data_IF_477186931270
#
_entry.id   IF_477186931270
#
_cell.length_a   1.000
_cell.length_b   1.000
_cell.length_c   1.000
_cell.angle_alpha   90.00
_cell.angle_beta   90.00
_cell.angle_gamma   90.00
#
_symmetry.space_group_name_H-M   'P 1'
#
loop_
_entity.id
_entity.type
_entity.pdbx_description
1 polymer ?
#
# COMPACT_ATOMS: atom_id res chain seq x y z
N UNK A 1 42.09 -11.27 -52.93
CA UNK A 1 41.29 -11.52 -51.88
C UNK A 1 40.33 -9.78 -51.21
N UNK A 2 39.55 -9.91 -50.72
CA UNK A 2 38.40 -8.78 -50.36
C UNK A 2 38.55 -9.48 -48.61
N UNK A 3 39.21 -8.82 -48.22
CA UNK A 3 38.71 -9.03 -46.61
C UNK A 3 37.64 -8.30 -45.72
N UNK A 4 36.38 -9.54 -45.14
CA UNK A 4 35.77 -8.64 -44.72
C UNK A 4 36.21 -8.86 -43.30
N UNK A 5 35.93 -7.68 -42.68
CA UNK A 5 36.10 -7.43 -41.25
C UNK A 5 34.63 -7.47 -40.58
N UNK A 6 34.54 -9.03 -40.33
CA UNK A 6 33.33 -9.33 -38.70
C UNK A 6 33.76 -8.76 -37.63
N UNK A 7 32.82 -7.24 -38.03
CA UNK A 7 32.76 -6.51 -36.65
C UNK A 7 31.80 -7.68 -36.14
N UNK A 8 32.47 -8.10 -34.84
CA UNK A 8 31.46 -9.07 -33.37
C UNK A 8 30.87 -7.87 -32.68
N UNK A 9 28.93 -7.42 -33.37
CA UNK A 9 28.42 -7.01 -32.35
C UNK A 9 28.69 -7.35 -30.92
N UNK A 10 28.90 -6.82 -29.73
CA UNK A 10 28.81 -7.03 -28.97
C UNK A 10 26.99 -7.27 -28.61
N UNK A 11 27.14 -8.76 -28.13
CA UNK A 11 25.44 -9.12 -27.32
C UNK A 11 25.27 -8.22 -26.62
N UNK A 12 24.16 -7.36 -26.29
CA UNK A 12 23.83 -6.82 -24.95
C UNK A 12 23.80 -7.43 -23.83
N UNK A 13 24.41 -6.95 -22.85
CA UNK A 13 24.50 -7.87 -21.85
C UNK A 13 23.18 -7.60 -20.92
N UNK A 14 22.94 -8.97 -20.48
CA UNK A 14 21.57 -9.20 -19.26
C UNK A 14 22.12 -8.71 -17.98
N UNK A 15 20.87 -7.62 -17.41
CA UNK A 15 20.72 -7.15 -16.76
C UNK A 15 19.93 -7.44 -15.57
N UNK A 16 20.40 -7.53 -14.18
CA UNK A 16 19.51 -7.78 -13.26
C UNK A 16 19.28 -6.90 -12.67
N UNK A 17 17.70 -6.97 -11.95
CA UNK A 17 17.62 -6.19 -11.00
C UNK A 17 16.69 -6.76 -9.47
N UNK A 18 17.06 -5.87 -8.96
CA UNK A 18 16.49 -6.23 -7.29
C UNK A 18 15.19 -5.63 -7.05
N UNK A 19 14.32 -5.89 -6.75
CA UNK A 19 12.90 -5.04 -7.19
C UNK A 19 12.25 -5.28 -4.99
N UNK A 20 11.98 -4.09 -4.72
CA UNK A 20 11.52 -4.01 -3.46
C UNK A 20 9.74 -3.88 -4.04
N UNK A 21 9.08 -3.72 -2.80
CA UNK A 21 7.29 -3.79 -2.85
C UNK A 21 7.23 -2.33 -3.59
N UNK A 22 5.75 -1.84 -3.74
CA UNK A 22 5.11 -0.91 -4.33
C UNK A 22 5.28 0.57 -3.33
N UNK A 23 4.68 0.24 -1.91
CA UNK A 23 4.94 0.84 -0.82
C UNK A 23 6.18 1.30 -0.62
N UNK A 24 8.17 0.81 -0.95
CA UNK A 24 8.77 1.35 -0.74
C UNK A 24 9.06 1.74 0.44
N UNK A 25 8.68 1.00 1.20
CA UNK A 25 9.03 1.28 3.07
C UNK A 25 10.45 0.81 3.35
N UNK A 26 10.71 1.09 4.28
CA UNK A 26 12.11 1.24 4.90
C UNK A 26 12.77 -0.54 4.84
N UNK A 27 11.88 -0.75 5.17
CA UNK A 27 12.41 -2.48 5.01
C UNK A 27 12.32 -3.06 3.20
N UNK A 28 11.85 -3.16 2.47
CA UNK A 28 12.02 -2.64 1.12
C UNK A 28 13.45 -2.32 0.45
N UNK A 29 13.35 -1.03 0.99
CA UNK A 29 14.45 0.21 0.53
C UNK A 29 16.13 -0.27 0.90
N UNK A 30 16.02 -0.86 2.16
CA UNK A 30 17.07 -1.34 2.78
C UNK A 30 17.44 -2.65 2.31
N UNK A 31 16.42 -3.67 2.14
CA UNK A 31 16.63 -4.75 1.64
C UNK A 31 17.20 -5.23 -0.06
N UNK A 32 16.66 -4.33 -0.31
CA UNK A 32 16.60 -4.45 -2.00
C UNK A 32 18.29 -3.61 -2.10
N UNK A 33 18.48 -2.67 -1.43
CA UNK A 33 20.00 -1.66 -1.27
C UNK A 33 20.55 -2.76 -1.25
N UNK A 34 21.28 -3.72 0.32
CA UNK A 34 22.25 -4.06 0.32
C UNK A 34 21.95 -5.52 -0.49
N UNK A 35 20.84 -6.19 -0.67
CA UNK A 35 20.86 -7.04 -1.37
C UNK A 35 21.75 -7.32 -2.57
N UNK A 36 21.52 -5.79 -3.23
CA UNK A 36 22.02 -5.43 -4.62
C UNK A 36 23.79 -5.36 -4.38
N UNK A 37 23.73 -4.74 -4.22
CA UNK A 37 25.18 -4.13 -3.21
C UNK A 37 25.96 -5.80 -2.63
N UNK A 38 25.52 -6.52 -2.21
CA UNK A 38 25.91 -7.83 -2.07
C UNK A 38 25.97 -8.88 -3.04
N UNK A 39 24.88 -8.91 -4.26
CA UNK A 39 24.97 -9.80 -5.28
C UNK A 39 26.32 -8.48 -6.47
N UNK A 40 26.55 -7.53 -6.88
CA UNK A 40 26.92 -7.06 -7.26
C UNK A 40 28.76 -6.51 -7.01
N UNK A 41 29.00 -6.65 -5.52
CA UNK A 41 29.81 -6.63 -4.82
C UNK A 41 30.38 -5.00 -5.03
N UNK A 42 29.71 -4.08 -5.61
CA UNK A 42 29.79 -2.47 -5.73
C UNK A 42 28.79 -2.07 -6.65
N UNK A 43 27.90 -0.97 -6.14
CA UNK A 43 26.82 -0.67 -7.21
C UNK A 43 27.07 0.88 -7.00
N UNK A 44 26.93 1.44 -8.26
CA UNK A 44 27.33 3.11 -8.39
C UNK A 44 25.80 3.52 -8.33
N UNK A 45 26.01 4.58 -7.49
CA UNK A 45 24.53 6.03 -7.58
C UNK A 45 23.58 5.70 -8.64
N UNK A 46 24.14 5.21 -10.05
CA UNK A 46 23.63 5.66 -11.23
C UNK A 46 22.80 4.69 -11.48
N UNK A 47 22.97 3.81 -11.13
CA UNK A 47 22.47 2.03 -11.19
C UNK A 47 21.04 1.79 -10.41
N UNK A 48 21.12 3.00 -8.91
CA UNK A 48 19.65 2.83 -8.66
C UNK A 48 18.83 3.78 -9.43
N UNK A 49 17.62 3.26 -9.62
CA UNK A 49 16.76 3.51 -10.16
C UNK A 49 15.40 3.14 -9.54
N UNK A 50 14.20 4.14 -10.14
CA UNK A 50 12.87 3.91 -9.76
C UNK A 50 12.36 3.14 -10.94
N UNK A 51 11.56 2.81 -10.49
CA UNK A 51 10.55 1.68 -11.41
C UNK A 51 10.04 2.53 -12.90
N UNK A 52 10.29 3.57 -12.51
CA UNK A 52 9.49 4.20 -14.15
C UNK A 52 10.80 4.70 -14.77
N UNK A 53 11.85 4.89 -14.42
CA UNK A 53 13.22 5.05 -14.92
C UNK A 53 13.95 4.14 -15.58
N UNK A 54 13.04 2.90 -15.46
CA UNK A 54 14.12 1.57 -16.30
C UNK A 54 12.14 0.77 -16.66
N UNK A 55 12.91 0.42 -18.58
CA UNK A 55 11.91 -0.64 -19.17
C UNK A 55 12.05 -1.72 -18.84
N UNK A 56 11.66 -2.35 -17.66
CA UNK A 56 11.28 -3.51 -17.54
C UNK A 56 10.64 -4.39 -18.43
N UNK A 57 9.51 -3.55 -19.25
CA UNK A 57 9.15 -4.47 -20.31
C UNK A 57 9.85 -4.48 -21.26
N UNK A 58 10.23 -3.66 -21.93
CA UNK A 58 11.11 -3.67 -23.19
C UNK A 58 12.27 -4.65 -23.02
N UNK A 59 12.85 -4.78 -21.74
CA UNK A 59 13.97 -5.55 -21.38
C UNK A 59 13.56 -7.11 -21.33
N UNK A 60 12.50 -7.31 -20.63
CA UNK A 60 12.22 -8.63 -20.39
C UNK A 60 11.57 -9.02 -21.68
N UNK A 61 10.89 -8.54 -22.86
CA UNK A 61 10.81 -8.75 -24.32
C UNK A 61 12.03 -9.42 -25.37
N UNK A 62 12.96 -8.51 -25.04
CA UNK A 62 14.37 -8.80 -25.21
C UNK A 62 15.00 -9.80 -24.47
N UNK A 63 14.77 -10.90 -23.91
CA UNK A 63 15.67 -11.26 -23.27
C UNK A 63 16.44 -11.38 -22.20
N UNK A 64 16.59 -10.03 -21.45
CA UNK A 64 18.32 -9.38 -21.32
C UNK A 64 17.63 -9.11 -19.36
N UNK A 65 15.83 -8.99 -19.42
CA UNK A 65 15.77 -8.68 -17.91
C UNK A 65 16.21 -10.39 -17.10
N UNK A 66 16.53 -10.39 -15.88
CA UNK A 66 16.24 -10.80 -14.60
C UNK A 66 15.88 -10.30 -13.72
N UNK A 67 14.99 -10.65 -12.71
CA UNK A 67 14.85 -10.08 -11.51
C UNK A 67 14.93 -10.72 -10.14
N UNK A 68 14.91 -10.21 -8.90
CA UNK A 68 14.99 -10.89 -7.74
C UNK A 68 14.20 -10.03 -7.06
N UNK A 69 12.83 -10.84 -6.64
CA UNK A 69 11.78 -9.53 -5.85
C UNK A 69 12.76 -9.49 -4.43
N UNK A 70 12.04 -8.79 -3.60
CA UNK A 70 12.38 -8.53 -2.18
C UNK A 70 11.29 -8.15 -1.59
N UNK A 71 11.46 -8.43 -0.09
CA UNK A 71 9.95 -7.98 0.67
C UNK A 71 8.95 -8.01 0.12
N UNK A 72 8.67 -8.75 -1.05
CA UNK A 72 7.18 -9.08 -2.06
C UNK A 72 7.78 -10.48 -2.94
N UNK A 73 6.63 -11.05 -3.07
CA UNK A 73 5.87 -12.43 -3.82
C UNK A 73 5.56 -12.46 -4.54
N UNK A 74 4.81 -11.22 -5.00
CA UNK A 74 3.66 -11.27 -5.97
C UNK A 74 4.09 -9.92 -6.60
N UNK A 75 3.78 -9.51 -8.03
CA UNK A 75 3.87 -8.79 -8.69
C UNK A 75 2.30 -8.19 -8.81
N UNK A 76 2.29 -6.14 -8.68
CA UNK A 76 1.14 -6.18 -9.42
C UNK A 76 0.66 -6.05 -10.78
N UNK A 77 -0.39 -6.65 -11.13
CA UNK A 77 -1.24 -6.78 -12.40
C UNK A 77 -0.26 -6.11 -13.70
N UNK A 78 0.06 -4.91 -13.48
CA UNK A 78 1.04 -4.10 -14.52
C UNK A 78 1.78 -4.84 -15.08
N UNK A 79 2.61 -5.90 -13.72
CA UNK A 79 3.92 -6.36 -14.03
C UNK A 79 3.81 -7.50 -14.03
N UNK A 80 2.53 -8.34 -14.27
CA UNK A 80 2.65 -9.68 -14.23
C UNK A 80 3.39 -10.47 -15.58
N UNK A 81 3.41 -9.76 -16.39
CA UNK A 81 4.52 -10.43 -17.65
C UNK A 81 5.73 -10.61 -16.87
N UNK A 82 6.49 -9.53 -16.38
CA UNK A 82 7.82 -9.85 -15.55
C UNK A 82 7.38 -11.11 -14.60
N UNK A 83 6.94 -11.90 -14.22
CA UNK A 83 7.26 -13.14 -13.38
C UNK A 83 7.80 -14.07 -14.03
N UNK A 84 8.13 -13.95 -15.79
CA UNK A 84 8.55 -15.25 -16.04
C UNK A 84 10.27 -14.98 -16.43
N UNK A 85 10.56 -13.56 -15.71
CA UNK A 85 11.80 -13.07 -15.79
C UNK A 85 12.79 -13.33 -13.76
N UNK A 86 11.50 -13.49 -13.33
CA UNK A 86 11.70 -14.14 -12.04
C UNK A 86 12.67 -14.46 -11.41
N UNK A 87 13.96 -14.57 -10.69
CA UNK A 87 14.69 -16.01 -10.86
C UNK A 87 14.79 -16.22 -9.00
N UNK A 88 14.96 -15.22 -8.23
CA UNK A 88 15.04 -15.22 -6.71
C UNK A 88 13.97 -14.78 -6.11
N UNK A 89 13.19 -14.92 -5.05
CA UNK A 89 12.24 -13.61 -4.15
C UNK A 89 13.13 -14.74 -2.52
N UNK A 90 12.79 -13.14 -2.27
CA UNK A 90 13.21 -13.06 -0.97
C UNK A 90 12.33 -12.45 -0.23
N UNK A 91 11.27 -12.70 0.37
CA UNK A 91 9.98 -12.56 1.02
C UNK A 91 9.67 -12.89 3.15
N UNK A 92 8.74 -12.36 3.77
CA UNK A 92 8.94 -12.55 5.46
C UNK A 92 7.04 -12.51 4.95
N UNK A 93 6.32 -12.60 4.29
CA UNK A 93 4.69 -12.88 4.68
C UNK A 93 4.31 -14.03 3.85
N UNK A 94 3.63 -14.46 4.55
CA UNK A 94 2.55 -15.61 4.29
C UNK A 94 2.59 -15.84 2.70
N UNK A 95 2.79 -17.01 2.14
CA UNK A 95 3.12 -17.67 0.62
C UNK A 95 1.18 -17.71 0.43
N UNK A 96 1.09 -16.77 -0.83
CA UNK A 96 -0.10 -16.66 -1.44
C UNK A 96 -0.53 -17.72 -2.65
N UNK A 97 0.52 -18.53 -2.56
CA UNK A 97 0.87 -19.32 -3.95
C UNK A 97 -0.29 -20.51 -4.01
N UNK A 98 -1.46 -20.68 -5.77
CA UNK A 98 -1.56 -21.72 -5.40
C UNK A 98 -0.70 -22.21 -6.34
N UNK A 99 0.83 -22.46 -7.14
CA UNK A 99 1.26 -23.07 -7.35
C UNK A 99 3.11 -22.26 -7.14
N UNK A 100 3.65 -22.55 -6.92
CA UNK A 100 5.23 -22.73 -6.65
C UNK A 100 5.86 -22.13 -7.78
N UNK A 101 6.59 -20.74 -7.57
CA UNK A 101 7.31 -20.20 -9.22
C UNK A 101 8.77 -21.50 -9.32
N UNK A 102 8.80 -21.39 -10.91
CA UNK A 102 9.95 -21.66 -11.20
C UNK A 102 11.40 -20.96 -10.49
N UNK A 103 11.37 -20.61 -9.26
CA UNK A 103 12.71 -19.85 -8.62
C UNK A 103 13.12 -20.38 -7.68
N UNK A 104 13.97 -19.93 -7.52
CA UNK A 104 14.39 -19.74 -5.84
C UNK A 104 13.86 -18.84 -4.80
N UNK A 105 13.07 -19.65 -3.90
CA UNK A 105 12.57 -18.92 -2.94
C UNK A 105 12.86 -18.83 -1.67
N UNK A 106 12.95 -17.87 -0.65
CA UNK A 106 13.32 -18.05 0.88
C UNK A 106 12.49 -17.38 1.17
N UNK A 107 11.38 -17.48 1.89
CA UNK A 107 10.26 -17.11 2.80
C UNK A 107 10.08 -17.76 3.90
N UNK A 108 9.68 -16.73 4.81
CA UNK A 108 10.06 -16.84 6.74
C UNK A 108 8.91 -16.33 6.77
N UNK A 109 8.11 -16.14 8.31
CA UNK A 109 7.76 -15.67 9.26
C UNK A 109 8.64 -14.92 9.73
N UNK A 110 9.24 -14.30 9.93
CA UNK A 110 10.17 -13.20 10.59
C UNK A 110 9.47 -11.69 10.25
N UNK A 111 10.19 -11.41 11.44
CA UNK A 111 9.69 -9.71 11.66
C UNK A 111 10.01 -8.51 10.71
N UNK A 112 10.66 -8.68 10.13
CA UNK A 112 11.50 -8.18 8.88
C UNK A 112 12.08 -8.82 7.59
N UNK A 113 11.85 -8.38 6.31
CA UNK A 113 12.66 -9.22 5.19
C UNK A 113 13.99 -8.62 5.26
N UNK A 114 14.55 -7.73 5.79
CA UNK A 114 16.05 -7.26 6.38
C UNK A 114 16.39 -8.54 6.83
N UNK A 115 16.14 -8.42 8.05
CA UNK A 115 16.66 -10.06 8.74
C UNK A 115 17.15 -11.35 7.92
N UNK A 116 16.24 -11.55 6.66
CA UNK A 116 16.27 -12.39 5.66
C UNK A 116 18.04 -11.88 4.84
N UNK A 117 17.79 -10.90 4.85
CA UNK A 117 19.14 -10.36 3.93
C UNK A 117 20.52 -10.20 4.50
N UNK A 118 19.95 -9.90 5.83
CA UNK A 118 20.92 -10.08 7.56
C UNK A 118 21.44 -11.46 7.29
N UNK A 119 20.94 -12.60 7.54
CA UNK A 119 21.39 -13.55 8.04
C UNK A 119 22.21 -14.19 6.46
N UNK A 120 21.70 -13.20 5.53
CA UNK A 120 22.60 -14.12 4.31
C UNK A 120 23.75 -13.51 4.43
N UNK A 121 24.37 -12.10 4.82
CA UNK A 121 25.47 -11.22 4.70
C UNK A 121 26.35 -12.27 5.71
N UNK A 122 25.83 -12.25 6.87
CA UNK A 122 26.38 -13.36 7.90
C UNK A 122 26.85 -14.01 7.38
N UNK A 123 25.79 -14.93 7.10
CA UNK A 123 26.82 -16.63 6.37
C UNK A 123 27.97 -16.24 5.25
N UNK A 124 27.87 -15.46 4.57
CA UNK A 124 28.60 -15.37 3.62
C UNK A 124 30.04 -14.42 3.64
N UNK A 125 30.22 -14.27 5.40
CA UNK A 125 30.90 -13.90 5.83
C UNK A 125 32.01 -12.63 4.95
N UNK A 126 31.08 -12.18 4.39
CA UNK A 126 31.28 -11.07 3.71
C UNK A 126 32.57 -9.40 3.97
N UNK A 127 33.06 -9.35 3.33
CA UNK A 127 34.53 -7.88 3.81
C UNK A 127 33.14 -7.11 3.44
N UNK A 128 32.30 -7.04 2.83
CA UNK A 128 31.64 -5.37 2.29
C UNK A 128 30.15 -5.15 3.28
N UNK A 129 30.77 -6.02 4.52
CA UNK A 129 29.64 -5.68 6.09
C UNK A 129 30.46 -4.63 6.78
N UNK A 130 29.93 -3.25 6.44
CA UNK A 130 31.08 -2.37 7.30
C UNK A 130 29.46 -1.65 8.36
N UNK A 131 30.22 -0.57 8.91
CA UNK A 131 29.41 0.10 10.02
C UNK A 131 28.14 0.45 9.57
N UNK A 132 28.14 0.94 8.22
CA UNK A 132 26.73 1.97 7.52
C UNK A 132 25.91 1.02 7.23
N UNK A 133 26.31 -0.14 6.60
CA UNK A 133 25.20 -0.93 6.22
C UNK A 133 24.90 -1.80 7.43
N UNK A 134 25.72 -1.80 8.11
CA UNK A 134 25.12 -2.57 10.18
C UNK A 134 23.99 -1.44 10.57
N UNK A 135 24.35 -0.74 10.45
CA UNK A 135 23.14 0.72 11.15
C UNK A 135 21.90 0.88 10.22
N UNK A 136 21.78 0.61 9.25
CA UNK A 136 20.69 0.32 8.24
C UNK A 136 20.59 -0.75 8.63
N UNK A 137 20.81 -1.92 8.19
CA UNK A 137 20.27 -3.27 8.73
C UNK A 137 19.06 -3.26 10.39
N UNK A 138 20.54 -3.06 11.18
CA UNK A 138 20.05 -2.99 12.52
C UNK A 138 18.69 -1.70 12.50
N UNK A 139 19.26 -0.90 12.09
CA UNK A 139 17.52 0.46 11.78
C UNK A 139 16.62 -0.32 12.07
N UNK A 140 16.65 -0.53 10.40
CA UNK A 140 15.42 -1.22 9.65
C UNK A 140 14.46 -2.55 10.59
N UNK A 141 15.38 -3.55 10.85
CA UNK A 141 15.03 -4.78 11.51
C UNK A 141 14.71 -4.18 12.82
N UNK A 142 15.05 -3.18 13.78
CA UNK A 142 14.13 -2.80 14.78
C UNK A 142 12.91 -2.19 15.02
N UNK A 143 12.86 -0.99 13.51
CA UNK A 143 11.60 -0.79 13.50
C UNK A 143 10.32 -1.93 13.43
N UNK A 144 10.56 -2.49 12.50
CA UNK A 144 9.75 -3.56 11.71
C UNK A 144 9.13 -3.91 13.21
N UNK A 145 10.14 -4.76 13.66
CA UNK A 145 10.16 -6.00 14.96
C UNK A 145 9.91 -4.76 16.48
N UNK A 146 8.88 -3.83 16.32
CA UNK A 146 9.10 -2.63 17.02
C UNK A 146 10.21 -2.90 18.56
N UNK A 147 11.10 -2.49 18.08
CA UNK A 147 12.40 -2.33 19.49
C UNK A 147 12.48 -3.62 19.89
N UNK A 148 11.78 -5.06 19.43
CA UNK A 148 11.93 -6.82 20.05
C UNK A 148 11.03 -6.59 20.77
N UNK A 149 9.92 -5.58 21.24
CA UNK A 149 8.81 -5.89 22.71
C UNK A 149 8.05 -6.94 22.17
N UNK A 150 8.20 -7.64 23.19
CA UNK A 150 7.35 -9.15 22.86
C UNK A 150 5.63 -8.45 23.14
N UNK A 151 5.67 -8.00 23.90
CA UNK A 151 3.86 -7.58 24.19
C UNK A 151 3.65 -6.67 22.03
N UNK A 152 4.21 -6.35 21.26
CA UNK A 152 3.78 -6.07 20.12
C UNK A 152 3.98 -7.58 19.13
N UNK A 153 4.15 -8.55 19.40
CA UNK A 153 4.35 -10.02 18.75
C UNK A 153 4.69 -10.44 17.43
N UNK A 154 5.81 -9.23 16.82
CA UNK A 154 6.38 -9.22 16.14
C UNK A 154 8.05 -9.46 15.43
N UNK A 155 8.57 -9.38 16.38
CA UNK A 155 9.88 -9.97 16.58
C UNK A 155 9.89 -11.24 16.71
N UNK A 156 10.80 -12.28 15.96
CA UNK A 156 11.02 -13.34 16.13
C UNK A 156 12.48 -13.96 16.84
N UNK A 157 12.89 -14.58 17.54
CA UNK A 157 14.27 -15.49 17.86
C UNK A 157 15.03 -15.03 16.65
N UNK A 158 14.95 -15.02 15.32
CA UNK A 158 15.58 -14.83 14.25
C UNK A 158 15.69 -13.28 14.08
N UNK A 159 15.09 -12.24 14.33
CA UNK A 159 15.38 -10.78 13.89
C UNK A 159 16.36 -10.92 15.20
N UNK A 160 15.88 -10.73 16.51
CA UNK A 160 17.12 -11.16 18.02
C UNK A 160 18.00 -11.53 17.85
N UNK A 161 18.38 -12.76 17.12
CA UNK A 161 19.48 -13.21 16.92
C UNK A 161 20.53 -12.23 15.57
N UNK A 162 19.68 -11.79 14.26
CA UNK A 162 20.60 -10.56 13.88
C UNK A 162 20.55 -9.83 14.29
N UNK A 163 19.82 -8.80 15.34
CA UNK A 163 20.26 -7.75 16.07
C UNK A 163 21.50 -7.79 16.97
N UNK A 164 21.49 -8.96 17.56
CA UNK A 164 22.70 -9.14 18.73
C UNK A 164 23.93 -9.74 18.24
N UNK A 165 23.95 -10.44 16.95
CA UNK A 165 25.07 -10.42 15.82
C UNK A 165 25.36 -8.91 15.43
N UNK A 166 24.44 -7.83 14.65
CA UNK A 166 24.88 -6.83 14.47
C UNK A 166 25.81 -6.04 15.73
N UNK A 167 24.89 -5.98 16.73
CA UNK A 167 25.95 -5.18 17.81
C UNK A 167 26.93 -5.83 18.60
N UNK A 168 27.52 -7.18 18.11
CA UNK A 168 28.93 -8.13 18.47
C UNK A 168 29.65 -7.72 17.89
N UNK A 169 29.18 -7.29 16.38
CA UNK A 169 30.28 -7.32 15.44
C UNK A 169 30.82 -5.55 15.14
N UNK A 170 29.53 -4.59 16.01
CA UNK A 170 30.22 -3.21 15.19
C UNK A 170 29.24 -2.25 16.75
N UNK A 171 30.42 -2.50 17.69
CA UNK A 171 30.77 -1.86 19.23
C UNK A 171 29.70 -0.11 18.94
N UNK A 172 30.12 0.55 17.54
CA UNK A 172 30.05 1.40 17.58
C UNK A 172 28.31 2.56 17.56
N UNK A 173 26.98 1.14 17.51
CA UNK A 173 26.18 1.36 16.98
C UNK A 173 25.57 1.90 18.13
N UNK A 174 24.83 2.90 17.60
CA UNK A 174 23.41 3.30 18.82
C UNK A 174 23.15 2.54 19.44
N UNK A 175 22.10 2.65 20.26
CA UNK A 175 21.79 1.98 21.81
C UNK A 175 19.97 1.60 20.77
N UNK A 176 19.23 0.53 21.31
CA UNK A 176 18.03 -0.13 20.35
C UNK A 176 17.18 1.10 20.32
N UNK A 177 16.86 1.72 21.98
CA UNK A 177 16.03 2.08 21.92
C UNK A 177 16.02 4.04 21.39
N UNK A 178 17.05 4.32 21.38
CA UNK A 178 17.41 5.45 20.57
C UNK A 178 17.57 5.58 19.19
N UNK A 179 17.83 4.53 18.68
CA UNK A 179 17.23 4.23 17.23
C UNK A 179 15.91 3.89 16.57
N UNK A 180 15.47 3.16 17.55
CA UNK A 180 14.09 2.95 17.16
C UNK A 180 13.26 4.12 17.49
N UNK A 181 13.37 5.02 18.93
CA UNK A 181 12.62 6.49 18.96
C UNK A 181 13.03 7.49 17.67
N UNK A 182 14.16 7.44 17.37
CA UNK A 182 14.57 8.47 16.19
C UNK A 182 13.58 7.96 14.46
N UNK A 183 13.88 6.65 14.33
CA UNK A 183 13.39 6.65 13.32
C UNK A 183 12.02 6.12 13.71
N UNK A 184 11.10 5.91 14.36
CA UNK A 184 9.72 5.78 14.91
C UNK A 184 9.02 7.72 15.04
N UNK A 185 10.09 8.45 15.42
CA UNK A 185 9.24 9.69 15.07
C UNK A 185 9.56 10.07 13.68
N UNK A 186 10.81 9.62 13.12
CA UNK A 186 10.80 10.15 11.53
C UNK A 186 9.92 9.72 10.83
N UNK A 187 9.62 8.37 11.25
CA UNK A 187 7.95 7.62 10.44
C UNK A 187 6.87 8.20 10.20
N UNK A 188 6.62 8.93 11.67
CA UNK A 188 5.52 9.58 12.08
C UNK A 188 5.73 11.25 11.36
N UNK A 189 6.74 11.53 11.45
CA UNK A 189 6.84 13.33 11.22
C UNK A 189 6.12 13.03 9.59
N UNK A 190 4.97 14.14 9.92
CA UNK A 190 4.22 14.36 8.40
C UNK A 190 4.56 15.96 8.04
N UNK A 191 4.94 16.88 9.46
CA UNK A 191 5.09 18.14 9.39
C UNK A 191 5.64 18.96 7.70
N UNK A 192 6.43 18.22 7.07
CA UNK A 192 7.13 18.92 5.69
C UNK A 192 6.15 18.49 4.35
N UNK A 193 5.53 17.58 4.61
CA UNK A 193 4.52 17.01 3.65
C UNK A 193 3.30 18.07 3.15
N UNK A 194 3.24 17.65 1.87
CA UNK A 194 1.98 18.13 0.89
C UNK A 194 0.70 18.05 1.35
N UNK A 195 -0.53 18.08 1.39
CA UNK A 195 -1.84 16.67 1.88
C UNK A 195 -1.68 15.97 0.83
N UNK A 196 -1.44 15.71 -0.97
CA UNK A 196 -1.02 14.76 -2.09
C UNK A 196 -0.30 13.93 -1.14
N UNK A 197 1.29 14.39 -0.97
CA UNK A 197 2.45 13.26 -0.45
C UNK A 197 1.90 12.80 0.52
N UNK A 198 1.28 13.07 1.85
CA UNK A 198 0.93 12.28 3.29
C UNK A 198 -0.30 11.46 2.86
N UNK A 199 -0.91 11.36 1.89
CA UNK A 199 -2.30 10.78 1.43
C UNK A 199 -1.52 9.61 0.22
N UNK A 200 -0.38 9.92 -0.72
CA UNK A 200 0.51 9.41 -1.22
C UNK A 200 1.34 7.89 -0.09
N UNK A 201 1.63 8.13 0.99
CA UNK A 201 3.12 8.43 1.63
C UNK A 201 2.46 6.53 1.91
N UNK A 202 1.07 6.31 2.30
CA UNK A 202 1.06 5.21 2.44
C UNK A 202 -0.41 4.47 2.17
N UNK A 203 -0.77 4.58 0.90
CA UNK A 203 -1.91 4.17 -0.30
C UNK A 203 -1.92 2.81 -0.42
N UNK A 204 -2.61 2.69 -0.10
CA UNK A 204 -3.49 1.35 -1.10
C UNK A 204 -4.73 1.56 -2.15
N UNK A 205 -4.83 0.94 -3.31
CA UNK A 205 -5.81 1.26 -4.19
C UNK A 205 -6.80 -0.28 -4.32
N UNK A 206 -7.67 -0.12 -4.75
CA UNK A 206 -8.44 -1.13 -4.93
C UNK A 206 -9.09 -1.22 -6.06
N UNK A 207 -9.21 -1.65 -7.62
CA UNK A 207 -10.08 -1.82 -8.46
C UNK A 207 -11.31 -2.11 -8.74
N UNK A 208 -12.04 -2.13 -9.13
CA UNK A 208 -13.51 -2.76 -9.77
C UNK A 208 -13.88 -2.15 -11.25
N UNK A 209 -14.78 -3.19 -11.66
CA UNK A 209 -15.31 -2.73 -12.55
C UNK A 209 -16.13 -1.30 -13.00
N UNK A 210 -15.88 -0.97 -11.29
CA UNK A 210 -17.37 0.33 -11.30
C UNK A 210 -16.65 1.26 -10.81
N UNK A 211 -15.63 0.93 -9.81
CA UNK A 211 -15.12 2.32 -9.46
C UNK A 211 -13.54 1.81 -8.28
N UNK A 212 -12.85 2.94 -8.68
CA UNK A 212 -11.64 2.74 -7.65
C UNK A 212 -11.60 3.76 -6.60
N UNK A 213 -11.52 2.68 -5.36
CA UNK A 213 -11.32 3.34 -4.35
C UNK A 213 -9.57 3.21 -2.99
N UNK A 214 -9.42 4.37 -3.16
CA UNK A 214 -7.98 4.74 -2.22
C UNK A 214 -8.33 4.61 -0.83
N UNK A 215 -7.17 3.75 0.14
CA UNK A 215 -7.18 3.36 1.13
C UNK A 215 -6.10 4.07 1.87
N UNK A 216 -5.62 5.37 2.51
CA UNK A 216 -4.73 6.11 3.19
C UNK A 216 -4.44 5.89 4.38
N UNK A 217 -2.99 5.78 4.96
CA UNK A 217 -3.12 5.94 6.55
C UNK A 217 -1.92 7.29 6.43
N UNK A 218 -2.65 8.48 6.93
CA UNK A 218 -1.69 9.34 7.35
C UNK A 218 -1.48 9.46 9.21
N UNK A 219 -0.53 10.19 9.39
CA UNK A 219 0.04 9.98 10.37
C UNK A 219 -0.13 11.08 11.20
N UNK A 220 -1.27 11.84 10.93
CA UNK A 220 -1.56 12.85 12.67
C UNK A 220 -2.82 12.98 13.13
N UNK A 221 -3.13 13.84 14.16
CA UNK A 221 -4.77 13.76 14.54
C UNK A 221 -5.73 13.69 13.39
N UNK A 222 -7.09 13.12 13.76
CA UNK A 222 -8.03 13.53 12.21
C UNK A 222 -8.61 14.90 12.06
N UNK A 223 -8.59 15.48 13.25
CA UNK A 223 -8.57 16.92 13.62
C UNK A 223 -8.00 17.68 12.94
N UNK A 224 -6.42 17.66 12.86
CA UNK A 224 -5.57 18.53 12.52
C UNK A 224 -5.25 18.24 10.76
N UNK A 225 -5.75 17.13 10.55
CA UNK A 225 -5.94 16.56 8.74
C UNK A 225 -6.94 17.42 8.11
N UNK A 226 -7.87 17.53 9.43
CA UNK A 226 -9.68 18.45 8.10
C UNK A 226 -9.15 19.52 8.44
N UNK A 227 -8.11 20.23 9.90
CA UNK A 227 -8.18 21.38 9.34
C UNK A 227 -6.87 22.40 8.82
N UNK A 228 -6.26 20.94 7.58
CA UNK A 228 -5.86 21.56 6.67
C UNK A 228 -5.92 22.64 5.61
N UNK A 229 -5.18 23.62 5.40
CA UNK A 229 -5.43 25.04 4.48
C UNK A 229 -5.50 24.32 3.10
N UNK A 230 -6.95 24.33 2.81
CA UNK A 230 -7.46 24.01 1.18
C UNK A 230 -7.30 22.45 0.83
N UNK A 231 -8.01 21.89 2.14
CA UNK A 231 -8.16 20.24 2.25
C UNK A 231 -9.52 19.58 1.08
N UNK A 232 -9.76 20.40 1.30
CA UNK A 232 -11.08 19.67 0.07
C UNK A 232 -10.49 19.92 -1.06
N UNK A 233 -9.84 20.85 -1.54
CA UNK A 233 -9.29 20.87 -2.70
C UNK A 233 -8.42 20.20 -3.34
N UNK A 234 -7.61 19.90 -2.16
CA UNK A 234 -6.54 18.69 -2.28
C UNK A 234 -7.01 17.43 -2.60
N UNK A 235 -7.81 16.92 -2.16
CA UNK A 235 -8.75 16.04 -1.91
C UNK A 235 -9.28 15.50 -2.92
N UNK A 236 -10.07 16.83 -3.77
CA UNK A 236 -10.72 16.88 -5.08
C UNK A 236 -9.32 16.47 -6.29
N UNK A 237 -8.54 17.23 -5.96
CA UNK A 237 -7.23 17.13 -7.02
C UNK A 237 -7.01 16.17 -6.88
N UNK A 238 -6.59 15.34 -5.86
CA UNK A 238 -6.10 14.04 -5.84
C UNK A 238 -6.84 12.76 -6.34
N UNK A 239 -8.05 13.03 -5.93
CA UNK A 239 -9.25 11.80 -6.55
C UNK A 239 -9.39 12.07 -7.76
N UNK A 240 -9.07 13.20 -8.76
CA UNK A 240 -9.29 13.53 -10.28
C UNK A 240 -7.88 12.97 -10.48
N UNK A 241 -6.69 13.14 -10.52
CA UNK A 241 -5.85 12.76 -10.98
C UNK A 241 -4.92 11.46 -11.03
N UNK A 242 -5.71 10.90 -9.82
CA UNK A 242 -5.48 9.11 -9.82
C UNK A 242 -6.99 8.52 -10.12
N UNK A 243 -8.01 9.14 -10.66
CA UNK A 243 -9.06 8.15 -10.86
C UNK A 243 -9.93 7.46 -9.72
N UNK A 244 -9.29 8.42 -8.63
CA UNK A 244 -10.26 7.81 -7.40
C UNK A 244 -11.88 8.34 -7.39
N UNK A 245 -12.80 7.06 -7.09
CA UNK A 245 -13.86 7.95 -6.70
C UNK A 245 -14.18 7.51 -5.55
N UNK A 246 -13.70 7.29 -4.41
CA UNK A 246 -13.61 7.57 -3.30
C UNK A 246 -12.55 7.20 -2.49
N UNK A 247 -12.00 8.08 -1.30
CA UNK A 247 -10.53 8.26 -0.07
C UNK A 247 -11.33 7.69 0.96
N UNK A 248 -10.33 6.57 1.00
CA UNK A 248 -10.87 6.81 3.02
C UNK A 248 -9.46 6.82 3.70
N UNK A 249 -8.78 8.01 4.22
CA UNK A 249 -8.11 8.35 5.58
C UNK A 249 -8.29 7.60 6.57
N UNK A 250 -7.06 6.99 6.89
CA UNK A 250 -7.42 6.45 8.10
C UNK A 250 -5.88 7.15 8.94
N UNK A 251 -7.12 8.36 9.64
CA UNK A 251 -5.85 8.97 10.90
C UNK A 251 -4.69 7.73 11.93
N UNK A 252 -3.76 8.23 12.10
CA UNK A 252 -3.35 7.58 13.64
C UNK A 252 -2.40 8.54 14.12
N UNK A 253 -2.20 8.68 15.32
CA UNK A 253 -1.83 9.12 16.26
C UNK A 253 -1.40 9.04 17.46
N UNK A 254 -0.69 9.65 18.31
CA UNK A 254 -0.53 8.83 19.40
C UNK A 254 -0.80 9.70 20.74
N UNK A 255 -1.58 9.46 21.50
CA UNK A 255 -2.19 10.29 22.71
C UNK A 255 -0.60 10.18 24.00
N UNK A 256 -1.19 10.82 25.32
CA UNK A 256 -0.03 10.88 26.50
C UNK A 256 0.47 9.54 26.98
N UNK A 257 0.28 8.15 26.78
CA UNK A 257 0.81 7.08 26.93
C UNK A 257 1.92 6.37 25.49
N UNK A 258 1.57 6.99 24.16
CA UNK A 258 2.16 6.43 23.41
C UNK A 258 1.21 5.18 22.59
N UNK A 259 -0.26 5.01 23.19
CA UNK A 259 -1.03 4.41 22.74
C UNK A 259 -1.67 4.46 21.54
N UNK A 260 -1.44 4.33 20.40
CA UNK A 260 -2.00 4.69 19.41
C UNK A 260 -3.76 5.31 18.73
N UNK A 261 -4.03 5.70 18.54
CA UNK A 261 -5.47 6.15 18.42
C UNK A 261 -5.71 6.16 17.01
N UNK A 262 -6.94 5.49 16.40
CA UNK A 262 -7.24 6.01 15.10
C UNK A 262 -8.67 6.34 15.05
N UNK A 263 -8.57 6.82 13.57
CA UNK A 263 -9.66 7.98 13.22
C UNK A 263 -9.66 7.76 11.55
N UNK A 264 -11.13 7.93 11.54
CA UNK A 264 -11.25 7.44 9.63
C UNK A 264 -12.23 8.63 9.18
N UNK A 265 -11.68 9.31 8.22
CA UNK A 265 -12.19 9.94 7.38
C UNK A 265 -12.62 9.29 5.76
N UNK A 266 -14.06 9.33 5.15
CA UNK A 266 -14.51 8.80 4.02
C UNK A 266 -14.46 9.59 3.66
N UNK A 267 -13.82 10.05 1.91
CA UNK A 267 -14.04 11.13 1.32
C UNK A 267 -14.91 10.77 0.00
N UNK A 268 -15.57 11.46 -0.59
CA UNK A 268 -15.98 11.54 -2.16
C UNK A 268 -16.00 12.65 -2.70
N UNK A 269 -15.87 12.92 -4.03
CA UNK A 269 -15.76 14.22 -5.04
C UNK A 269 -17.14 14.40 -5.44
N UNK A 270 -17.90 13.25 -5.27
CA UNK A 270 -19.50 13.39 -5.36
C UNK A 270 -20.29 13.29 -4.13
N UNK A 271 -20.09 13.44 -2.90
CA UNK A 271 -20.45 13.78 -1.64
C UNK A 271 -20.79 14.98 -1.19
N UNK A 272 -20.64 15.80 -2.31
CA UNK A 272 -21.26 17.32 -2.18
C UNK A 272 -22.20 17.86 -2.53
N UNK A 273 -22.97 16.83 -3.88
CA UNK A 273 -24.28 16.51 -3.54
C UNK A 273 -25.53 16.41 -2.65
N UNK A 274 -25.99 17.00 -1.91
CA UNK A 274 -27.07 17.01 -1.47
C UNK A 274 -27.23 17.00 0.13
N UNK A 275 -27.42 18.67 0.83
CA UNK A 275 -28.34 18.31 1.66
C UNK A 275 -29.89 18.77 1.21
N UNK A 276 -29.65 19.10 0.12
CA UNK A 276 -31.19 19.26 -0.46
C UNK A 276 -32.04 18.00 -0.56
N UNK A 277 -32.99 17.49 0.39
CA UNK A 277 -33.76 16.11 0.35
C UNK A 277 -34.24 15.40 -0.48
N UNK A 278 -34.05 14.64 -1.23
CA UNK A 278 -34.36 13.58 -2.25
C UNK A 278 -34.12 12.29 -2.43
N UNK A 279 -34.39 11.49 -1.11
CA UNK A 279 -33.84 10.13 -1.44
C UNK A 279 -34.75 9.78 -2.71
N UNK A 280 -34.34 8.95 -3.89
CA UNK A 280 -34.45 8.59 -5.05
C UNK A 280 -33.78 7.24 -5.11
N UNK A 281 -34.16 6.37 -4.88
CA UNK A 281 -33.50 4.81 -5.26
C UNK A 281 -33.21 4.50 -6.50
N UNK A 282 -32.43 3.71 -7.35
CA UNK A 282 -31.96 4.04 -8.56
C UNK A 282 -32.77 3.20 -9.34
N UNK A 283 -34.03 3.34 -10.27
CA UNK A 283 -34.41 2.87 -11.25
C UNK A 283 -33.58 2.24 -12.26
N UNK A 284 -33.58 1.22 -12.79
CA UNK A 284 -32.67 0.59 -13.66
C UNK A 284 -31.82 1.26 -15.01
N UNK A 285 -32.13 2.40 -15.05
CA UNK A 285 -32.13 3.11 -16.49
C UNK A 285 -30.54 4.11 -16.59
N UNK A 286 -30.23 4.53 -15.18
CA UNK A 286 -29.62 5.52 -15.37
C UNK A 286 -28.23 5.09 -14.98
N UNK A 287 -27.40 4.54 -15.65
CA UNK A 287 -25.99 4.12 -15.93
C UNK A 287 -24.67 4.98 -16.08
N UNK A 288 -25.63 6.53 -16.49
CA UNK A 288 -24.48 7.35 -16.78
C UNK A 288 -24.43 8.24 -15.77
N UNK A 289 -24.86 8.07 -14.40
CA UNK A 289 -25.24 9.13 -13.21
C UNK A 289 -23.76 9.48 -12.50
N UNK A 290 -23.92 11.03 -12.23
CA UNK A 290 -22.39 11.49 -11.17
C UNK A 290 -23.90 10.90 -9.77
N UNK A 291 -24.48 10.48 -9.76
CA UNK A 291 -25.25 9.73 -8.25
C UNK A 291 -24.65 8.27 -7.85
N UNK A 292 -24.07 7.75 -8.98
CA UNK A 292 -23.04 6.09 -8.90
C UNK A 292 -22.38 6.61 -7.98
N UNK A 293 -21.27 7.81 -7.80
CA UNK A 293 -20.35 8.34 -6.55
C UNK A 293 -20.28 7.99 -5.27
N UNK A 294 -22.47 9.17 -5.18
CA UNK A 294 -22.80 9.31 -4.16
C UNK A 294 -23.03 8.05 -3.60
N UNK A 295 -24.29 7.11 -4.01
CA UNK A 295 -24.58 5.78 -3.35
C UNK A 295 -23.39 4.89 -2.95
N UNK A 296 -22.23 5.27 -3.51
CA UNK A 296 -20.86 4.33 -3.70
C UNK A 296 -20.13 5.00 -2.13
N UNK A 297 -20.43 6.37 -1.98
CA UNK A 297 -20.05 6.67 -0.93
C UNK A 297 -20.55 6.36 0.60
N UNK A 298 -22.26 6.80 0.65
CA UNK A 298 -22.76 6.19 1.52
C UNK A 298 -22.98 4.79 1.80
N UNK A 299 -22.92 3.77 0.34
CA UNK A 299 -23.13 2.30 1.22
C UNK A 299 -21.30 1.96 1.65
N UNK A 300 -20.17 2.42 1.04
CA UNK A 300 -18.82 2.11 1.45
C UNK A 300 -19.21 2.52 3.03
N UNK A 301 -19.70 3.48 3.71
CA UNK A 301 -20.09 3.98 4.87
C UNK A 301 -20.42 3.32 5.67
N UNK A 302 -21.47 2.38 5.47
CA UNK A 302 -22.57 1.66 6.21
C UNK A 302 -21.81 0.19 5.88
N UNK A 303 -21.51 -0.44 4.75
CA UNK A 303 -19.89 -1.52 5.32
C UNK A 303 -19.52 -1.27 5.87
N UNK A 304 -18.65 -0.22 6.31
CA UNK A 304 -17.82 0.42 7.04
C UNK A 304 -18.63 0.05 8.84
N UNK A 305 -19.50 0.87 9.10
CA UNK A 305 -20.35 0.76 10.18
C UNK A 305 -20.73 -0.11 10.52
N UNK A 306 -21.21 -0.90 9.83
CA UNK A 306 -22.30 -2.44 9.92
C UNK A 306 -21.07 -3.89 9.72
N UNK A 307 -19.44 -3.39 9.69
CA UNK A 307 -18.64 -4.73 9.81
C UNK A 307 -18.72 -5.48 11.53
N UNK A 308 -18.84 -6.41 10.87
CA UNK A 308 -18.47 -7.23 11.93
C UNK A 308 -16.95 -8.00 12.28
N UNK A 309 -16.73 -8.52 11.22
CA UNK A 309 -14.84 -9.17 11.39
C UNK A 309 -13.70 -8.55 10.14
N UNK A 310 -13.13 -7.89 11.11
CA UNK A 310 -13.16 -7.05 12.44
C UNK A 310 -14.10 -6.33 12.86
N UNK A 311 -14.69 -6.16 13.54
CA UNK A 311 -15.87 -4.83 14.01
C UNK A 311 -14.81 -3.63 14.18
N UNK A 312 -15.05 -2.55 13.51
CA UNK A 312 -14.68 -1.58 13.78
C UNK A 312 -14.38 -0.69 15.18
N UNK A 313 -16.05 -0.68 14.86
CA UNK A 313 -16.64 0.15 16.41
C UNK A 313 -16.33 1.82 16.00
N UNK A 314 -16.82 1.70 15.08
CA UNK A 314 -17.30 3.30 14.81
C UNK A 314 -18.30 4.07 15.21
N UNK A 315 -17.81 5.34 15.70
CA UNK A 315 -18.81 6.33 16.15
C UNK A 315 -18.47 7.76 15.37
N UNK A 316 -19.90 8.48 14.67
CA UNK A 316 -19.52 9.29 14.06
C UNK A 316 -19.12 10.76 14.76
N UNK A 317 -18.15 11.84 14.13
CA UNK A 317 -17.58 12.77 14.43
C UNK A 317 -17.97 14.14 13.54
N UNK A 318 -18.02 15.07 14.08
CA UNK A 318 -18.18 16.51 13.29
C UNK A 318 -17.21 16.56 12.31
N UNK A 319 -17.03 17.40 11.54
CA UNK A 319 -16.22 17.57 10.43
C UNK A 319 -16.92 18.83 9.67
N UNK A 320 -15.70 19.68 9.51
CA UNK A 320 -15.88 20.93 8.86
C UNK A 320 -16.21 20.96 7.53
N UNK A 321 -15.25 19.70 6.93
CA UNK A 321 -15.98 19.58 5.35
C UNK A 321 -16.77 18.76 5.31
N UNK A 322 -17.98 19.20 4.38
CA UNK A 322 -19.15 18.59 3.85
C UNK A 322 -19.14 17.57 3.38
N UNK A 323 -17.90 17.12 2.20
CA UNK A 323 -18.08 16.17 1.44
C UNK A 323 -17.31 15.01 2.11
N UNK A 324 -16.71 15.09 2.97
CA UNK A 324 -15.50 13.96 4.35
C UNK A 324 -16.80 13.54 5.61
N UNK A 325 -17.17 12.51 5.73
CA UNK A 325 -17.68 11.89 6.55
C UNK A 325 -16.95 11.12 8.22
N UNK A 326 -16.55 11.73 8.88
CA UNK A 326 -15.62 11.02 9.93
C UNK A 326 -16.13 10.09 11.50
N UNK A 327 -15.35 9.51 11.70
CA UNK A 327 -15.11 8.53 12.28
C UNK A 327 -14.58 8.53 13.42
N UNK A 328 -14.67 8.43 15.19
CA UNK A 328 -13.85 7.52 15.77
C UNK A 328 -13.81 6.02 15.64
N UNK A 329 -12.79 5.62 15.53
CA UNK A 329 -12.39 4.05 15.77
C UNK A 329 -12.10 3.40 17.16
N UNK A 330 -13.41 2.67 17.74
CA UNK A 330 -13.11 1.69 18.82
C UNK A 330 -12.16 0.74 18.98
N UNK A 331 -12.15 0.06 18.05
CA UNK A 331 -11.03 -0.61 17.23
C UNK A 331 -9.74 -0.51 17.01
N UNK A 332 -8.68 -0.18 17.96
CA UNK A 332 -7.46 0.12 17.50
C UNK A 332 -6.97 -0.52 16.50
N UNK A 333 -7.08 -2.05 16.72
CA UNK A 333 -6.24 -2.80 16.44
C UNK A 333 -6.11 -2.97 14.80
N UNK A 334 -7.48 -2.80 14.66
CA UNK A 334 -7.83 -2.93 13.16
C UNK A 334 -7.32 -1.86 11.74
N UNK A 335 -5.78 -1.88 11.64
CA UNK A 335 -5.32 -1.13 10.40
C UNK A 335 -5.67 -0.87 9.53
N UNK A 336 -5.46 -0.60 8.29
CA UNK A 336 -5.45 -0.87 6.84
C UNK A 336 -5.80 -2.09 6.51
N UNK A 337 -4.58 -2.89 6.92
CA UNK A 337 -4.76 -4.18 6.59
C UNK A 337 -6.10 -5.34 7.06
N UNK A 338 -6.68 -4.46 7.97
CA UNK A 338 -7.75 -4.93 8.63
C UNK A 338 -8.89 -4.09 7.65
N UNK A 339 -9.23 -3.04 6.80
CA UNK A 339 -10.12 -2.66 6.32
C UNK A 339 -10.00 -2.91 4.88
N UNK A 340 -9.09 -3.38 4.50
CA UNK A 340 -9.02 -3.45 3.05
C UNK A 340 -9.57 -4.57 2.43
N UNK A 341 -9.50 -6.03 3.63
CA UNK A 341 -10.95 -6.66 3.12
C UNK A 341 -12.41 -6.27 3.48
N UNK A 342 -12.36 -5.75 4.23
CA UNK A 342 -14.04 -5.15 4.31
C UNK A 342 -14.42 -3.85 2.82
N UNK A 343 -13.76 -3.04 2.49
CA UNK A 343 -14.34 -2.61 0.97
C UNK A 343 -13.98 -3.73 -0.34
N UNK A 344 -12.85 -4.53 -0.16
CA UNK A 344 -12.93 -5.17 -0.93
C UNK A 344 -13.85 -6.24 -1.57
N UNK A 345 -14.43 -6.97 -0.52
CA UNK A 345 -15.60 -7.59 -0.39
C UNK A 345 -16.57 -6.52 -0.83
N UNK A 346 -17.24 -5.49 0.13
CA UNK A 346 -18.12 -4.51 -0.62
C UNK A 346 -18.43 -4.47 -1.99
N UNK A 347 -16.88 -4.18 -2.53
CA UNK A 347 -16.83 -4.04 -4.42
C UNK A 347 -17.13 -4.90 -4.87
N UNK A 348 -16.91 -6.42 -4.34
CA UNK A 348 -17.34 -7.31 -5.10
C UNK A 348 -18.90 -7.50 -5.33
N UNK A 349 -19.06 -7.26 -3.85
CA UNK A 349 -20.88 -7.23 -4.29
C UNK A 349 -21.42 -6.33 -4.73
N UNK A 350 -20.81 -5.17 -4.86
CA UNK A 350 -21.55 -4.11 -5.54
C UNK A 350 -21.19 -4.44 -6.97
N UNK A 351 -20.26 -4.67 -7.54
CA UNK A 351 -20.52 -4.83 -8.86
C UNK A 351 -20.94 -6.04 -9.86
N UNK A 352 -21.49 -7.32 -8.53
CA UNK A 352 -22.42 -8.11 -8.91
C UNK A 352 -23.96 -7.20 -9.23
N UNK A 353 -24.18 -6.64 -7.80
CA UNK A 353 -25.79 -5.97 -7.95
C UNK A 353 -25.74 -5.15 -9.45
N UNK A 354 -24.99 -5.07 -9.42
CA UNK A 354 -24.99 -3.37 -10.75
C UNK A 354 -24.57 -4.53 -12.61
N UNK A 355 -24.58 -5.53 -12.46
CA UNK A 355 -24.77 -6.59 -13.25
C UNK A 355 -25.95 -7.39 -13.29
N UNK A 356 -26.51 -7.18 -12.63
CA UNK A 356 -28.35 -8.73 -12.40
C UNK A 356 -29.12 -8.00 -12.79
N UNK A 357 -29.35 -6.31 -13.05
CA UNK A 357 -30.48 -6.21 -13.82
C UNK A 357 -30.09 -6.55 -15.28
N UNK A 358 -30.72 -7.68 -15.90
CA UNK A 358 -31.10 -8.01 -17.39
C UNK A 358 -32.46 -7.60 -17.11
N UNK A 359 -33.88 -7.73 -18.03
CA UNK A 359 -34.80 -7.03 -18.16
C UNK A 359 -35.36 -8.20 -17.57
N UNK A 360 -36.02 -8.43 -16.65
CA UNK A 360 -37.06 -9.38 -16.18
C UNK A 360 -36.59 -9.97 -14.55
N UNK A 361 -36.89 -9.61 -13.71
CA UNK A 361 -37.52 -10.36 -12.31
C UNK A 361 -37.48 -8.68 -11.07
N UNK A 362 -38.98 -8.86 -10.82
CA UNK A 362 -38.81 -8.06 -9.77
C UNK A 362 -38.53 -8.51 -8.23
N UNK A 363 -37.82 -8.42 -7.34
CA UNK A 363 -37.52 -9.19 -6.22
C UNK A 363 -39.05 -8.40 -5.41
N UNK A 364 -39.84 -9.53 -4.50
CA UNK A 364 -40.53 -9.12 -3.44
C UNK A 364 -40.26 -8.47 -2.28
N UNK A 365 -41.30 -7.80 -1.56
CA UNK A 365 -40.68 -6.72 -0.67
C UNK A 365 -41.23 -7.38 0.21
N UNK A 366 -40.22 -8.52 1.06
CA UNK A 366 -40.80 -8.74 2.16
C UNK A 366 -41.17 -7.77 3.54
N UNK A 367 -42.13 -7.13 4.09
CA UNK A 367 -42.31 -6.44 4.97
C UNK A 367 -42.29 -6.98 6.58
N UNK A 368 -41.73 -6.52 7.40
CA UNK A 368 -40.96 -7.19 8.53
C UNK A 368 -42.17 -5.90 9.73
N UNK A 369 -43.27 -6.55 10.09
CA UNK A 369 -43.42 -5.52 11.21
C UNK A 369 -43.82 -6.64 12.48
N UNK A 370 -43.26 -5.60 13.68
CA UNK A 370 -42.56 -6.21 15.31
C UNK A 370 -43.53 -6.52 15.43
N UNK A 371 -43.48 -8.24 16.98
CA UNK A 371 -44.39 -9.32 17.09
C UNK A 371 -45.21 -8.45 18.26
N UNK A 372 -46.60 -9.16 18.48
CA UNK A 372 -47.18 -9.07 19.46
C UNK A 372 -47.54 -10.78 20.12
N UNK A 373 -47.69 -10.69 21.10
CA UNK A 373 -47.76 -12.14 21.95
C UNK A 373 -48.74 -12.89 21.66
N UNK A 374 -48.63 -13.89 21.49
CA UNK A 374 -49.55 -15.22 22.18
C UNK A 374 -48.94 -16.79 21.95
N UNK A 375 -48.77 -17.54 22.95
CA UNK A 375 -48.35 -18.34 23.52
C UNK A 375 -50.46 -19.66 23.53
N UNK A 376 -50.49 -21.30 23.40
CA UNK A 376 -49.76 -22.15 22.95
C UNK A 376 -50.88 -23.15 22.86
N UNK A 377 -50.54 -23.93 21.67
CA UNK A 377 -51.25 -25.20 21.79
C UNK A 377 -50.81 -26.06 19.88
N UNK A 378 -51.08 -27.28 20.38
CA UNK A 378 -50.98 -28.15 19.17
C UNK A 378 -50.32 -28.95 18.34
N UNK A 379 -49.95 -30.53 19.15
CA UNK A 379 -48.87 -31.02 18.43
C UNK A 379 -49.75 -31.71 16.80
N UNK A 380 -47.86 -32.17 16.34
CA UNK A 380 -48.45 -32.57 15.22
C UNK A 380 -47.25 -33.53 14.40
N UNK A 381 -46.65 -34.49 15.04
CA UNK A 381 -45.10 -35.04 14.13
C UNK A 381 -45.76 -35.74 12.83
N UNK A 382 -44.83 -35.21 11.72
CA UNK A 382 -44.51 -36.44 10.89
C UNK A 382 -43.31 -35.88 9.50
N UNK A 383 -42.18 -36.64 10.09
CA UNK A 383 -41.46 -36.98 9.00
C UNK A 383 -41.62 -38.50 8.23
N UNK A 384 -41.12 -38.89 7.41
CA UNK A 384 -40.22 -39.02 6.24
C UNK A 384 -40.29 -38.94 4.92
N UNK A 385 -38.73 -38.99 4.72
CA UNK A 385 -37.77 -39.98 3.20
C UNK A 385 -38.33 -39.36 2.07
N UNK A 386 -36.94 -38.80 1.41
CA UNK A 386 -36.63 -39.01 -0.18
C UNK A 386 -35.70 -38.70 -0.93
N UNK A 387 -34.72 -40.03 -0.89
CA UNK A 387 -33.34 -39.39 -1.45
C UNK A 387 -33.27 -39.35 -3.00
N UNK A 388 -32.16 -39.15 -3.06
CA UNK A 388 -31.53 -38.79 -4.78
C UNK A 388 -31.84 -38.63 -6.01
N UNK A 389 -31.11 -37.24 -6.24
CA UNK A 389 -30.26 -37.72 -7.30
C UNK A 389 -29.17 -36.60 -8.17
N UNK A 390 -28.06 -36.88 -8.27
CA UNK A 390 -27.40 -35.72 -9.33
C UNK A 390 -27.45 -36.11 -10.61
N UNK A 391 -27.23 -35.40 -11.49
CA UNK A 391 -26.01 -35.42 -12.66
C UNK A 391 -25.36 -34.09 -12.81
N UNK A 392 -24.41 -34.95 -14.15
CA UNK A 392 -22.87 -34.16 -14.50
C UNK A 392 -23.41 -33.04 -15.53
N UNK A 393 -22.04 -32.32 -15.60
CA UNK A 393 -21.64 -30.89 -16.36
C UNK A 393 -21.70 -31.13 -17.72
N UNK A 394 -21.75 -29.67 -18.08
CA UNK A 394 -21.56 -29.58 -19.84
C UNK A 394 -20.38 -29.11 -19.81
N UNK A 395 -19.28 -29.23 -20.52
CA UNK A 395 -18.09 -28.48 -21.37
C UNK A 395 -18.62 -27.20 -21.49
N UNK A 396 -17.34 -26.47 -21.54
CA UNK A 396 -16.78 -25.25 -22.61
C UNK A 396 -17.31 -24.89 -23.71
N UNK A 397 -17.34 -23.24 -23.63
CA UNK A 397 -16.55 -22.41 -24.63
C UNK A 397 -17.18 -21.22 -24.89
N UNK A 398 -16.77 -20.03 -24.34
CA UNK A 398 -16.27 -18.85 -25.21
C UNK A 398 -15.68 -17.94 -24.50
N UNK A 399 -13.95 -17.58 -24.89
CA UNK A 399 -13.40 -16.46 -24.74
C UNK A 399 -13.94 -15.56 -25.47
N UNK A 400 -14.36 -14.17 -24.56
CA UNK A 400 -14.31 -13.13 -25.64
C UNK A 400 -13.15 -12.00 -24.97
N UNK A 401 -12.97 -11.70 -26.24
CA UNK A 401 -11.33 -11.03 -26.50
C UNK A 401 -11.65 -9.65 -25.71
N UNK A 402 -10.35 -9.08 -25.11
CA UNK A 402 -10.26 -8.19 -24.64
C UNK A 402 -9.94 -6.85 -25.76
N UNK A 403 -10.90 -5.81 -26.58
CA UNK A 403 -10.80 -5.12 -27.43
C UNK A 403 -10.22 -3.39 -27.12
N UNK A 404 -9.18 -3.63 -27.61
CA UNK A 404 -8.36 -2.64 -26.81
C UNK A 404 -8.79 -0.64 -27.75
N UNK A 405 -8.94 0.08 -26.58
CA UNK A 405 -9.57 1.32 -27.10
C UNK A 405 -8.20 2.01 -27.15
N UNK A 406 -7.52 2.89 -27.89
CA UNK A 406 -6.26 3.36 -27.88
C UNK A 406 -7.27 5.28 -27.73
N UNK A 407 -6.17 5.30 -26.71
CA UNK A 407 -6.44 6.92 -26.25
C UNK A 407 -5.91 8.27 -26.86
N UNK A 408 -5.78 9.18 -27.24
CA UNK A 408 -5.22 10.14 -27.99
C UNK A 408 -4.31 10.91 -27.44
N UNK A 409 -3.06 10.97 -27.52
CA UNK A 409 -2.04 11.96 -27.51
C UNK A 409 -2.23 13.50 -26.98
N UNK A 410 -2.31 13.66 -25.39
CA UNK A 410 -2.85 14.97 -25.16
C UNK A 410 -1.35 16.05 -25.71
N UNK A 411 -1.62 17.43 -26.07
CA UNK A 411 -0.84 18.14 -26.76
C UNK A 411 -0.10 18.83 -26.29
N UNK A 412 1.10 19.29 -26.66
CA UNK A 412 2.20 20.10 -26.25
C UNK A 412 2.05 21.31 -26.19
N UNK A 413 1.91 22.26 -25.47
CA UNK A 413 2.35 24.00 -25.46
C UNK A 413 2.16 24.60 -24.38
N UNK A 414 2.81 25.84 -23.92
CA UNK A 414 4.51 25.96 -23.93
C UNK A 414 4.42 26.91 -22.74
N UNK A 415 5.41 27.51 -21.98
CA UNK A 415 6.35 27.84 -21.43
C UNK A 415 5.78 29.12 -20.32
N UNK A 416 5.95 28.82 -19.14
CA UNK A 416 5.77 29.86 -17.88
C UNK A 416 7.40 29.82 -17.51
N UNK A 417 8.00 30.58 -17.88
CA UNK A 417 9.82 31.19 -17.47
C UNK A 417 9.97 30.59 -15.83
N UNK A 418 10.81 30.63 -15.68
CA UNK A 418 11.63 30.22 -14.00
C UNK A 418 10.95 28.82 -13.20
N UNK A 419 11.53 28.02 -14.26
CA UNK A 419 11.68 26.61 -13.32
C UNK A 419 12.90 26.32 -12.39
N UNK A 420 12.68 26.20 -11.37
CA UNK A 420 14.17 25.97 -10.40
C UNK A 420 15.65 24.79 -10.69
N UNK A 421 14.59 24.19 -11.95
CA UNK A 421 15.16 22.98 -12.72
C UNK A 421 16.67 23.42 -13.89
N UNK A 422 16.68 25.02 -13.75
CA UNK A 422 17.41 25.49 -14.82
C UNK A 422 19.04 25.19 -14.50
N UNK A 423 19.91 24.75 -13.09
CA UNK A 423 20.77 24.43 -12.63
C UNK A 423 21.45 23.04 -13.33
N UNK A 424 20.88 21.81 -13.62
CA UNK A 424 21.04 20.63 -14.06
C UNK A 424 20.67 19.89 -12.48
N UNK A 425 20.20 19.02 -12.26
CA UNK A 425 19.87 17.96 -11.41
C UNK A 425 21.54 17.90 -10.57
N UNK A 426 21.31 18.19 -8.65
CA UNK A 426 22.36 18.24 -8.14
C UNK A 426 22.77 17.05 -7.95
N UNK A 427 23.93 16.97 -8.29
CA UNK A 427 25.00 15.81 -7.97
C UNK A 427 25.10 15.38 -6.68
N UNK A 428 24.16 14.26 -6.46
CA UNK A 428 23.90 13.40 -5.11
C UNK A 428 25.00 12.52 -5.28
N UNK A 429 25.54 12.40 -4.44
CA UNK A 429 27.02 11.35 -3.62
C UNK A 429 26.44 10.41 -2.57
N UNK A 430 27.02 9.54 -2.08
CA UNK A 430 26.62 8.52 -1.15
C UNK A 430 26.66 9.47 0.51
N UNK A 431 27.66 10.42 0.65
CA UNK A 431 27.06 11.41 0.94
C UNK A 431 26.14 12.04 1.18
N UNK A 432 25.59 12.78 0.19
CA UNK A 432 24.78 13.49 -0.10
C UNK A 432 23.50 13.13 -0.26
N UNK A 433 23.26 11.62 0.08
CA UNK A 433 21.90 10.29 -0.12
C UNK A 433 22.31 10.48 1.59
N UNK A 434 23.24 9.98 2.31
CA UNK A 434 23.24 10.33 3.64
C UNK A 434 23.10 11.23 4.06
N UNK A 435 23.19 12.56 3.62
CA UNK A 435 22.79 13.67 4.12
C UNK A 435 21.25 14.34 4.09
N UNK A 436 20.82 13.66 2.87
CA UNK A 436 19.12 13.87 2.84
C UNK A 436 18.45 13.62 3.60
N UNK A 437 18.93 11.89 4.42
CA UNK A 437 18.93 10.81 5.02
C UNK A 437 19.18 11.77 6.89
N UNK A 438 20.15 12.02 6.67
CA UNK A 438 20.22 12.77 7.90
C UNK A 438 19.84 13.99 8.31
N UNK A 439 19.88 14.79 6.99
CA UNK A 439 19.10 16.32 7.38
C UNK A 439 17.87 16.25 7.60
N UNK A 440 16.83 15.34 7.41
CA UNK A 440 15.66 14.90 7.87
C UNK A 440 15.44 14.62 9.00
N UNK A 441 16.69 13.85 9.35
CA UNK A 441 17.22 13.56 11.00
C UNK A 441 17.38 14.83 12.04
N UNK A 442 18.16 15.67 11.44
CA UNK A 442 19.05 16.64 12.23
C UNK A 442 18.87 17.94 12.16
N UNK A 443 18.38 18.71 11.24
CA UNK A 443 17.65 19.92 11.01
C UNK A 443 16.41 20.10 12.20
N UNK A 444 15.60 19.36 12.76
CA UNK A 444 15.19 19.55 13.73
C UNK A 444 15.62 19.69 14.92
N UNK A 445 16.60 19.82 15.11
CA UNK A 445 17.45 20.19 16.77
C UNK A 445 18.16 21.69 16.65
N UNK A 446 17.95 22.34 15.55
CA UNK A 446 18.63 23.72 15.63
C UNK A 446 17.79 24.85 15.37
N UNK A 447 16.32 24.35 15.12
CA UNK A 447 15.18 24.96 15.10
C UNK A 447 14.91 25.47 16.58
N UNK A 448 15.44 24.92 17.63
CA UNK A 448 15.32 25.06 18.89
C UNK A 448 15.96 26.21 19.77
N UNK A 449 16.64 26.54 19.28
CA UNK A 449 17.28 28.16 20.21
C UNK A 449 16.42 29.50 19.80
N UNK A 450 15.91 29.68 20.55
CA UNK A 450 15.48 31.39 20.60
C UNK A 450 16.27 32.32 20.67
N UNK A 451 16.71 33.49 20.26
CA UNK A 451 17.44 34.38 19.60
C UNK A 451 17.19 35.21 21.05
N UNK A 452 18.64 35.06 21.73
CA UNK A 452 18.80 35.51 22.95
C UNK A 452 18.58 37.45 22.69
N UNK A 453 18.40 37.91 23.28
CA UNK A 453 17.83 39.41 24.18
C UNK A 453 19.49 39.51 24.21
N UNK A 454 19.60 40.85 23.62
CA UNK A 454 20.69 41.51 23.62
C UNK A 454 20.36 43.01 24.13
N UNK A 455 20.90 44.10 25.12
CA UNK A 455 19.85 44.89 25.88
C UNK A 455 20.47 45.98 25.05
#
# INVERSE_FOLDING_TARGET
>A
GHGGGGGCRATPEAIHVVMGNEACDLDSTVSTLVLAYFLAKRIPEKDLVFRDEIDLAGLHKAGLLTLTLVDHHVLPSKDSALEAAVVEVVDHRPLEWERRPPCKVTVELVGSCTTLVTERLLQARVPTLDSQIAALLYGTILLDCVNMAVEAGKATPRDACCISRLESMFSELQPRNRVFDALQRAKFDVSGLTTEQMLRKDLKSLVSKTATVAISAVYMSLQDFLHRPGLEQDLATFCHQKGFGLLIAMAISFGDHKKPFRQLAVYSPQAAFQEAGAYVSPTSQDLLNPFLGFWLFFQVCQALEGSTNPSLGLSRLETPCPAVRAYQQGNIGASRKKLLPIVREFLHQWGRSTQTTGPGMQPEISSCVPPARMDPQGAGRRDPSGAKDAPKAPRLSEEAAEEDTLMPPTPMNSLVDECPLHQGLPGVSPEAIFERVNRIATDRLLDGRSPEKKK
#
